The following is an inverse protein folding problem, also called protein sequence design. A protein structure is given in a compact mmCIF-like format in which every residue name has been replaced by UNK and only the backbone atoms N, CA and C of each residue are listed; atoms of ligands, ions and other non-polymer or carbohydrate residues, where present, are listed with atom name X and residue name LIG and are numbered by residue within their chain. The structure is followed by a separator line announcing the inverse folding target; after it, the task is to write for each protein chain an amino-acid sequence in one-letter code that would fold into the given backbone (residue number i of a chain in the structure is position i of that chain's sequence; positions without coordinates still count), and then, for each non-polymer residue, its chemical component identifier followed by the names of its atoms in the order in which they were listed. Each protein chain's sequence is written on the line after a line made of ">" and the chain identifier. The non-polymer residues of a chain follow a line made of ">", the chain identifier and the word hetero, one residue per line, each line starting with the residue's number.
data_IF_301768976536
#
_entry.id   IF_301768976536
#
_cell.length_a   1.000
_cell.length_b   1.000
_cell.length_c   1.000
_cell.angle_alpha   90.00
_cell.angle_beta   90.00
_cell.angle_gamma   90.00
#
_symmetry.space_group_name_H-M   'P 1'
#
loop_
_entity.id
_entity.type
_entity.pdbx_description
1 polymer ?
#
# COMPACT_ATOMS: atom_id res chain seq x y z
N UNK A 1 15.96 3.93 -61.11
CA UNK A 1 16.63 3.05 -60.10
C UNK A 1 17.02 4.07 -58.96
N UNK A 2 16.07 4.05 -58.16
CA UNK A 2 15.45 3.00 -56.83
C UNK A 2 16.79 3.30 -55.59
N UNK A 3 16.68 4.72 -55.09
CA UNK A 3 15.75 5.03 -53.70
C UNK A 3 16.58 4.04 -53.05
N UNK A 4 17.24 5.21 -51.78
CA UNK A 4 17.18 4.27 -50.46
C UNK A 4 17.23 6.04 -49.63
N UNK A 5 16.29 7.10 -49.49
CA UNK A 5 16.07 7.59 -48.10
C UNK A 5 15.73 6.87 -47.06
N UNK A 6 17.37 6.32 -46.37
CA UNK A 6 17.12 6.05 -44.85
C UNK A 6 16.46 6.31 -44.12
N UNK A 7 15.11 6.43 -43.35
CA UNK A 7 13.91 6.90 -42.68
C UNK A 7 14.27 7.67 -41.61
N UNK A 8 13.76 8.57 -40.97
CA UNK A 8 13.52 9.47 -39.84
C UNK A 8 13.71 8.84 -38.82
N UNK A 9 14.13 9.37 -37.77
CA UNK A 9 14.19 9.66 -36.26
C UNK A 9 12.61 8.66 -35.82
N UNK A 10 12.99 7.62 -35.47
CA UNK A 10 11.58 7.22 -34.20
C UNK A 10 11.91 6.62 -33.37
N UNK A 11 13.49 7.32 -32.15
CA UNK A 11 13.29 6.74 -30.88
C UNK A 11 11.81 7.64 -30.02
N UNK A 12 10.63 6.27 -30.27
CA UNK A 12 9.62 6.84 -29.19
C UNK A 12 10.28 7.10 -28.13
N UNK A 13 9.94 7.98 -26.98
CA UNK A 13 10.76 7.86 -25.37
C UNK A 13 9.48 7.37 -25.23
N UNK A 14 10.08 6.03 -24.73
CA UNK A 14 9.34 5.17 -23.99
C UNK A 14 9.54 5.68 -22.52
N UNK A 15 9.27 6.74 -21.70
CA UNK A 15 9.17 6.87 -20.81
C UNK A 15 7.25 6.43 -20.45
N UNK A 16 7.67 4.91 -20.00
CA UNK A 16 6.51 4.14 -20.09
C UNK A 16 5.72 4.84 -18.31
N UNK A 17 4.61 4.97 -18.14
CA UNK A 17 4.16 4.97 -16.79
C UNK A 17 2.99 3.70 -16.80
N UNK A 18 2.91 3.14 -15.90
CA UNK A 18 2.30 2.07 -16.10
C UNK A 18 0.71 2.66 -15.29
N UNK A 19 -0.11 2.02 -16.94
CA UNK A 19 -1.27 2.46 -16.95
C UNK A 19 -1.95 2.17 -15.73
N UNK A 20 -2.12 1.27 -14.76
CA UNK A 20 -2.85 0.73 -14.07
C UNK A 20 -2.50 0.01 -12.54
N UNK A 21 -2.70 0.28 -11.49
CA UNK A 21 -2.02 -0.49 -10.53
C UNK A 21 -3.11 -1.41 -10.09
N UNK A 22 -2.94 -2.86 -9.23
CA UNK A 22 -3.49 -3.48 -8.82
C UNK A 22 -3.46 -3.98 -7.12
N UNK A 23 -4.44 -3.40 -6.20
CA UNK A 23 -4.43 -3.23 -4.98
C UNK A 23 -4.69 -4.57 -4.44
N UNK A 24 -4.39 -5.82 -4.11
CA UNK A 24 -4.65 -6.99 -3.55
C UNK A 24 -4.31 -7.72 -2.02
N UNK A 25 -5.09 -8.53 -1.78
CA UNK A 25 -4.21 -9.39 -0.78
C UNK A 25 -2.71 -10.46 -1.19
N UNK A 26 -2.13 -10.58 -0.80
CA UNK A 26 -0.71 -11.61 -1.30
C UNK A 26 -1.39 -12.71 -1.80
N UNK A 27 -1.04 -13.31 -2.97
CA UNK A 27 -1.57 -14.43 -3.51
C UNK A 27 -0.80 -15.51 -3.49
N UNK A 28 0.68 -14.81 -4.04
CA UNK A 28 1.83 -15.23 -4.76
C UNK A 28 3.22 -15.36 -3.63
N UNK A 29 4.21 -16.28 -3.54
CA UNK A 29 4.77 -15.93 -3.08
C UNK A 29 6.08 -14.65 -3.08
N UNK A 30 6.04 -14.71 -4.53
CA UNK A 30 7.07 -13.16 -5.08
C UNK A 30 6.06 -11.93 -4.78
N UNK A 31 5.10 -11.88 -4.51
CA UNK A 31 4.27 -10.69 -3.80
C UNK A 31 4.72 -10.60 -2.36
N UNK A 32 4.56 -11.48 -1.76
CA UNK A 32 5.20 -11.70 -0.54
C UNK A 32 6.68 -11.07 -0.02
N UNK A 33 7.44 -11.55 -0.88
CA UNK A 33 8.67 -11.65 -0.73
C UNK A 33 8.91 -10.12 -1.17
N UNK A 34 9.03 -9.66 -2.50
CA UNK A 34 8.81 -8.24 -2.74
C UNK A 34 8.50 -6.91 -1.58
N UNK A 35 7.03 -7.75 -1.31
CA UNK A 35 6.94 -6.16 -0.07
C UNK A 35 7.63 -6.36 0.90
N UNK A 36 8.40 -7.19 1.59
CA UNK A 36 9.07 -7.55 2.70
C UNK A 36 10.44 -6.31 2.37
N UNK A 37 10.92 -6.69 1.16
CA UNK A 37 12.05 -6.17 0.41
C UNK A 37 11.63 -4.48 0.23
N UNK A 38 10.20 -4.26 0.18
CA UNK A 38 10.17 -2.46 0.06
C UNK A 38 10.26 -1.97 1.51
N UNK A 39 9.29 -2.96 2.55
CA UNK A 39 9.35 -3.01 3.66
C UNK A 39 10.90 -2.28 4.33
N UNK A 40 11.79 -3.05 4.36
CA UNK A 40 13.02 -3.03 4.80
C UNK A 40 13.69 -2.04 4.48
N UNK A 41 13.70 -1.39 2.59
CA UNK A 41 13.32 -0.50 1.90
C UNK A 41 13.28 0.80 2.70
N UNK A 42 11.94 1.29 2.82
CA UNK A 42 11.37 2.53 3.27
C UNK A 42 11.06 2.04 4.99
N UNK A 43 11.32 1.28 5.89
CA UNK A 43 11.35 1.59 7.10
C UNK A 43 13.04 1.40 7.97
N UNK A 44 13.48 0.48 7.50
CA UNK A 44 15.28 0.03 7.83
C UNK A 44 16.24 1.41 6.75
N UNK A 45 16.18 1.21 5.67
CA UNK A 45 16.96 2.02 5.20
C UNK A 45 16.53 3.81 5.00
N UNK A 46 15.91 3.65 4.54
CA UNK A 46 14.92 5.20 4.04
C UNK A 46 14.54 6.05 5.19
N UNK A 47 13.55 5.87 6.16
CA UNK A 47 13.20 6.05 7.63
C UNK A 47 14.48 5.48 8.85
N UNK A 48 15.04 4.88 8.41
CA UNK A 48 15.78 4.17 9.60
C UNK A 48 15.36 4.11 11.15
N UNK A 49 14.27 3.30 11.28
CA UNK A 49 13.16 3.14 12.41
C UNK A 49 13.87 1.99 12.99
N UNK A 50 14.22 1.02 11.85
CA UNK A 50 14.48 -0.42 12.40
C UNK A 50 16.11 -1.05 11.99
N UNK A 51 16.68 -1.30 12.77
CA UNK A 51 18.02 -1.73 12.32
C UNK A 51 18.31 -3.53 11.66
N UNK A 52 18.80 -3.27 10.28
CA UNK A 52 18.77 -4.83 9.21
C UNK A 52 17.42 -5.39 8.83
N UNK A 53 16.28 -5.13 9.63
CA UNK A 53 15.19 -5.89 9.43
C UNK A 53 13.79 -5.36 9.77
N UNK A 54 12.74 -5.50 9.50
CA UNK A 54 11.58 -4.83 10.13
C UNK A 54 10.68 -5.77 10.34
N UNK A 55 11.24 -6.99 10.33
CA UNK A 55 10.00 -8.29 10.78
C UNK A 55 9.82 -8.27 12.48
N UNK A 56 8.80 -9.02 12.85
CA UNK A 56 8.45 -9.31 14.01
C UNK A 56 7.38 -10.20 14.20
N UNK A 57 6.72 -11.13 15.11
CA UNK A 57 6.12 -12.28 15.75
C UNK A 57 4.62 -12.11 15.11
N UNK A 58 4.39 -10.86 14.55
CA UNK A 58 2.82 -10.53 13.89
C UNK A 58 3.03 -11.01 12.39
N UNK A 59 4.11 -10.72 11.73
CA UNK A 59 4.30 -11.16 9.92
C UNK A 59 3.99 -12.80 10.29
N UNK A 60 3.62 -13.39 11.08
CA UNK A 60 3.85 -15.40 11.25
C UNK A 60 2.16 -15.07 10.90
N UNK A 61 1.23 -14.26 11.67
CA UNK A 61 -0.33 -14.08 11.34
C UNK A 61 -0.98 -13.23 10.30
N UNK A 62 -0.22 -11.91 10.52
CA UNK A 62 -0.46 -11.05 9.97
C UNK A 62 -1.06 -11.06 8.39
N UNK A 63 -1.90 -10.75 7.71
CA UNK A 63 -2.99 -10.23 6.25
C UNK A 63 -1.62 -9.67 5.54
N UNK A 64 -0.63 -9.65 4.87
CA UNK A 64 -0.32 -8.98 3.92
C UNK A 64 -0.78 -8.96 2.52
N UNK A 65 -1.21 -7.37 1.86
CA UNK A 65 -1.64 -6.59 1.11
C UNK A 65 -0.09 -6.06 -0.02
N UNK A 66 -1.18 -6.09 -1.13
CA UNK A 66 -0.07 -5.69 -2.10
C UNK A 66 -0.75 -4.38 -2.98
N UNK A 67 -0.05 -3.54 -3.29
CA UNK A 67 -0.16 -2.33 -4.98
C UNK A 67 1.02 -3.09 -6.24
N UNK A 68 0.06 -3.74 -6.96
CA UNK A 68 1.45 -4.13 -8.09
C UNK A 68 1.02 -2.94 -9.21
N UNK A 69 2.36 -2.68 -9.98
CA UNK A 69 2.15 -2.21 -11.48
C UNK A 69 1.92 -3.22 -12.59
N UNK A 70 1.23 -2.79 -13.32
CA UNK A 70 0.62 -3.63 -14.36
C UNK A 70 1.56 -2.92 -15.54
N UNK A 71 2.62 -3.82 -16.31
CA UNK A 71 2.81 -3.64 -17.63
C UNK A 71 1.81 -4.49 -18.53
N UNK A 72 1.21 -4.34 -19.63
CA UNK A 72 0.54 -4.59 -20.42
C UNK A 72 -0.58 -5.30 -19.81
N UNK A 73 -1.23 -5.41 -18.66
CA UNK A 73 -2.21 -5.95 -18.12
C UNK A 73 -1.75 -7.12 -16.99
N UNK A 74 -0.23 -7.53 -16.99
CA UNK A 74 0.58 -8.29 -16.27
C UNK A 74 1.05 -7.32 -14.66
N UNK A 75 0.46 -8.03 -13.73
CA UNK A 75 1.85 -7.46 -12.57
C UNK A 75 3.30 -7.85 -12.78
N UNK A 76 4.07 -6.70 -12.47
CA UNK A 76 5.27 -6.23 -12.63
C UNK A 76 6.15 -6.25 -11.27
N UNK A 77 5.72 -5.25 -10.31
CA UNK A 77 6.36 -4.39 -9.33
C UNK A 77 5.42 -4.69 -8.25
N UNK A 78 5.38 -4.44 -6.84
CA UNK A 78 5.12 -4.60 -6.21
C UNK A 78 5.82 -3.08 -5.51
N UNK A 79 4.84 -2.25 -5.78
CA UNK A 79 4.66 -0.99 -5.41
C UNK A 79 4.52 0.44 -3.97
N UNK A 80 3.45 -0.89 -3.33
CA UNK A 80 3.21 -0.32 -2.10
C UNK A 80 3.19 -1.79 -1.61
N UNK A 81 2.53 -1.83 0.09
CA UNK A 81 2.49 -2.82 1.00
C UNK A 81 1.75 -2.40 2.36
N UNK A 82 0.85 -3.04 2.72
CA UNK A 82 0.76 -2.93 3.99
C UNK A 82 -0.08 -4.46 4.52
N UNK A 83 -0.41 -4.56 5.77
CA UNK A 83 -0.59 -5.56 6.51
C UNK A 83 -1.83 -5.59 7.33
N UNK A 84 -2.44 -6.44 7.88
CA UNK A 84 -3.35 -6.20 8.90
C UNK A 84 -3.69 -7.56 9.82
N UNK A 85 -3.98 -7.82 10.91
CA UNK A 85 -4.25 -8.28 11.74
C UNK A 85 -5.30 -8.63 12.69
N UNK A 86 -5.59 -9.37 13.32
CA UNK A 86 -6.53 -9.27 14.29
C UNK A 86 -5.96 -9.54 15.40
N UNK A 87 -5.74 -8.59 16.85
CA UNK A 87 -5.18 -8.72 18.07
C UNK A 87 -6.19 -9.04 18.83
N UNK A 88 -7.73 -8.97 18.76
CA UNK A 88 -8.60 -9.16 19.48
C UNK A 88 -9.66 -9.50 18.90
N UNK A 89 -10.78 -10.16 19.57
CA UNK A 89 -12.03 -10.71 18.54
C UNK A 89 -12.40 -9.64 18.21
N UNK A 90 -12.71 -9.26 16.95
CA UNK A 90 -13.30 -7.64 16.39
C UNK A 90 -12.65 -6.54 16.02
N UNK A 91 -11.13 -6.98 16.71
CA UNK A 91 -10.31 -5.34 17.05
C UNK A 91 -9.05 -6.09 16.23
N UNK A 92 -8.78 -4.91 14.90
CA UNK A 92 -8.28 -5.42 14.12
C UNK A 92 -7.18 -4.13 13.67
N UNK A 93 -5.89 -4.48 13.33
CA UNK A 93 -4.98 -2.89 13.27
C UNK A 93 -4.21 -3.65 11.83
N UNK A 94 -4.09 -2.34 11.36
CA UNK A 94 -3.72 -2.27 9.98
C UNK A 94 -1.52 -1.38 10.50
N UNK A 95 -0.59 -1.93 9.57
CA UNK A 95 0.69 -1.32 10.36
C UNK A 95 1.47 -1.80 8.99
N UNK A 96 2.62 -1.31 9.23
CA UNK A 96 3.65 -1.89 7.98
C UNK A 96 3.19 -0.92 6.68
N UNK A 97 2.35 0.45 6.74
CA UNK A 97 1.93 0.65 5.18
C UNK A 97 3.51 1.75 4.63
N UNK A 98 3.82 0.51 3.11
CA UNK A 98 5.05 1.28 2.91
C UNK A 98 4.65 1.64 1.74
N UNK A 99 5.21 2.53 0.64
CA UNK A 99 4.82 2.85 -0.59
C UNK A 99 6.00 3.34 -1.20
N UNK A 100 6.70 2.27 -2.42
CA UNK A 100 8.10 3.11 -2.79
C UNK A 100 7.84 4.49 -3.59
N UNK A 101 9.22 5.15 -3.29
CA UNK A 101 9.07 7.00 -3.13
C UNK A 101 8.74 7.58 -4.57
N UNK A 102 8.94 6.87 -5.59
CA UNK A 102 8.49 6.93 -6.86
C UNK A 102 7.17 6.59 -7.31
N UNK A 103 6.57 6.18 -6.53
CA UNK A 103 4.79 5.74 -6.06
C UNK A 103 3.95 6.75 -5.14
N UNK A 104 4.27 7.58 -4.32
CA UNK A 104 3.77 8.10 -3.43
C UNK A 104 2.60 9.43 -3.95
N UNK A 105 3.12 9.86 -5.07
CA UNK A 105 2.08 10.53 -5.72
C UNK A 105 1.14 10.10 -6.93
N UNK A 106 1.43 8.67 -7.00
CA UNK A 106 0.73 8.09 -8.73
C UNK A 106 -0.43 7.57 -7.74
N UNK A 107 -1.63 7.39 -8.28
CA UNK A 107 -2.63 6.23 -8.25
C UNK A 107 -3.21 6.10 -6.97
N UNK A 108 -2.88 7.24 -6.10
CA UNK A 108 -3.49 7.19 -4.61
C UNK A 108 -3.04 5.75 -3.85
N UNK A 109 -1.94 4.93 -4.19
CA UNK A 109 -2.05 3.84 -4.07
C UNK A 109 -1.69 3.96 -2.05
N UNK A 110 -1.16 4.66 -1.62
CA UNK A 110 -1.66 4.52 -0.02
C UNK A 110 -2.89 4.67 0.23
N UNK A 111 -3.81 5.46 -0.44
CA UNK A 111 -5.02 5.37 0.72
C UNK A 111 -5.93 4.28 -0.22
N UNK A 112 -5.59 4.17 -1.29
CA UNK A 112 -6.27 2.59 -1.96
C UNK A 112 -6.03 0.90 -1.24
N UNK A 113 -4.67 1.30 -1.00
CA UNK A 113 -3.81 0.14 0.75
C UNK A 113 -4.38 0.10 2.02
N UNK A 114 -5.21 1.68 2.44
CA UNK A 114 -5.68 1.55 3.70
C UNK A 114 -7.35 1.10 3.40
N UNK A 115 -7.74 1.81 2.27
CA UNK A 115 -9.44 0.75 2.05
C UNK A 115 -9.91 -0.01 1.50
N UNK A 116 -8.70 -1.02 0.88
CA UNK A 116 -8.71 -2.10 1.03
C UNK A 116 -8.61 -2.51 2.42
N UNK A 117 -7.40 -2.67 3.15
CA UNK A 117 -7.08 -2.98 4.26
C UNK A 117 -8.69 -3.19 5.27
N UNK A 118 -8.91 -1.68 5.89
CA UNK A 118 -10.11 -1.25 6.22
C UNK A 118 -11.46 -2.49 5.84
N UNK A 119 -11.87 -2.53 4.65
CA UNK A 119 -12.45 -3.04 3.65
C UNK A 119 -12.73 -4.62 3.95
N UNK A 120 -11.73 -5.20 3.80
CA UNK A 120 -11.34 -6.67 3.77
C UNK A 120 -11.73 -6.98 5.25
N UNK A 121 -10.89 -6.27 6.49
CA UNK A 121 -11.07 -6.33 7.76
C UNK A 121 -12.61 -6.42 8.29
N UNK A 122 -13.19 -5.44 7.91
CA UNK A 122 -14.71 -5.40 8.17
C UNK A 122 -15.61 -6.59 7.57
N UNK A 123 -15.50 -6.93 6.42
CA UNK A 123 -15.76 -8.42 5.31
C UNK A 123 -15.18 -9.65 6.54
N UNK A 124 -14.47 -9.44 7.57
CA UNK A 124 -14.49 -10.54 7.98
C UNK A 124 -14.80 -10.58 9.65
N UNK A 125 -15.64 -9.48 9.95
CA UNK A 125 -16.24 -9.15 11.14
C UNK A 125 -15.33 -8.11 11.91
N UNK A 126 -14.90 -7.21 11.35
CA UNK A 126 -13.86 -6.39 12.52
C UNK A 126 -14.97 -5.21 12.84
N UNK A 127 -15.32 -4.65 14.30
CA UNK A 127 -15.86 -3.88 14.80
C UNK A 127 -15.26 -2.76 15.29
N UNK A 128 -13.60 -2.74 15.34
CA UNK A 128 -12.88 -1.64 15.57
C UNK A 128 -11.44 -1.96 14.56
N UNK A 129 -10.83 -1.22 13.60
CA UNK A 129 -10.00 -0.91 13.27
C UNK A 129 -9.08 0.29 13.45
N UNK A 130 -8.21 -0.08 13.48
CA UNK A 130 -6.83 0.91 14.74
C UNK A 130 -5.85 0.61 13.75
N UNK A 131 -4.54 1.83 14.14
CA UNK A 131 -3.60 1.75 13.43
C UNK A 131 -2.54 3.55 14.40
N UNK A 132 -1.41 2.69 14.38
CA UNK A 132 -0.56 3.53 15.02
C UNK A 132 0.23 4.56 13.82
N UNK A 133 -0.33 5.98 13.70
CA UNK A 133 -0.24 6.52 12.25
C UNK A 133 1.41 7.65 12.92
N UNK A 134 2.24 7.41 11.97
CA UNK A 134 3.42 8.50 12.32
C UNK A 134 2.77 10.23 12.01
N UNK A 135 2.41 11.01 13.00
CA UNK A 135 2.30 12.31 12.90
C UNK A 135 2.74 13.07 11.64
N UNK A 136 3.26 12.72 10.42
CA UNK A 136 3.40 13.18 9.09
C UNK A 136 1.78 12.55 8.35
N UNK A 137 1.30 11.51 8.54
CA UNK A 137 0.66 10.91 8.05
C UNK A 137 -0.66 10.98 7.95
N UNK A 138 -1.04 11.69 9.53
CA UNK A 138 -2.10 12.39 10.11
C UNK A 138 -3.08 12.72 8.97
N UNK A 139 -2.63 14.32 8.40
CA UNK A 139 -3.59 14.56 6.97
C UNK A 139 -3.92 13.61 6.46
N UNK A 140 -3.63 12.64 5.81
CA UNK A 140 -4.02 11.64 4.85
C UNK A 140 -4.95 10.83 5.59
N UNK A 141 -5.01 10.03 6.86
CA UNK A 141 -6.00 9.56 7.35
C UNK A 141 -7.36 10.11 7.92
N UNK A 142 -6.69 11.30 8.09
CA UNK A 142 -8.14 12.08 8.54
C UNK A 142 -9.03 12.32 7.31
N UNK A 143 -8.51 12.41 6.28
CA UNK A 143 -9.27 12.69 4.57
C UNK A 143 -10.07 10.93 4.78
N UNK A 144 -9.49 10.69 4.96
CA UNK A 144 -9.97 8.70 5.01
C UNK A 144 -10.78 8.73 6.28
N UNK A 145 -11.16 9.38 6.96
CA UNK A 145 -12.38 9.54 7.89
C UNK A 145 -11.47 8.37 8.49
N UNK A 146 -10.79 8.88 9.42
CA UNK A 146 -9.67 8.32 10.63
C UNK A 146 -9.84 9.20 11.92
N UNK A 147 -10.19 9.17 12.70
CA UNK A 147 -10.23 9.44 13.97
C UNK A 147 -8.89 9.60 14.76
N UNK A 148 -8.45 10.79 15.12
CA UNK A 148 -7.05 10.51 16.23
C UNK A 148 -7.72 10.32 17.45
N UNK A 149 -6.91 9.02 18.39
CA UNK A 149 -7.56 8.63 19.58
C UNK A 149 -6.67 8.96 20.90
N UNK A 150 -5.15 8.86 20.27
CA UNK A 150 -4.47 9.12 21.19
C UNK A 150 -3.11 9.70 20.10
N UNK A 151 -1.99 10.66 21.13
CA UNK A 151 -0.61 10.48 21.04
C UNK A 151 0.22 9.73 21.37
N UNK A 152 1.48 9.47 21.00
CA UNK A 152 2.35 8.08 21.38
C UNK A 152 3.72 8.82 20.53
N UNK A 153 4.99 8.50 21.34
CA UNK A 153 6.02 7.84 20.98
C UNK A 153 6.66 6.47 20.85
N UNK A 154 6.62 6.53 19.61
CA UNK A 154 7.11 4.89 18.96
C UNK A 154 8.32 5.03 18.08
N UNK A 155 9.47 3.90 18.57
CA UNK A 155 10.60 4.46 18.22
C UNK A 155 11.05 5.80 18.20
N UNK A 156 11.37 6.38 19.02
CA UNK A 156 11.67 7.63 19.29
C UNK A 156 10.84 8.70 18.29
N UNK A 157 9.91 8.51 17.67
CA UNK A 157 9.15 9.10 16.70
C UNK A 157 7.77 9.47 17.31
N UNK A 158 7.07 10.70 17.49
CA UNK A 158 5.71 10.96 17.35
C UNK A 158 5.06 10.61 16.33
N UNK A 159 3.88 9.24 16.90
CA UNK A 159 2.88 8.88 16.49
C UNK A 159 1.08 8.96 17.23
N UNK A 160 0.43 8.59 16.66
CA UNK A 160 -0.66 8.44 16.88
C UNK A 160 -1.85 7.16 16.54
N UNK A 161 -2.48 6.94 17.65
CA UNK A 161 -2.94 5.70 18.15
C UNK A 161 -4.74 6.24 16.73
N UNK A 162 -5.05 5.61 15.85
CA UNK A 162 -5.97 6.53 14.92
C UNK A 162 -6.96 4.98 14.68
N UNK A 163 -8.74 5.68 14.72
CA UNK A 163 -9.61 4.63 14.29
C UNK A 163 -9.92 5.10 13.34
N UNK A 164 -10.17 3.85 12.15
CA UNK A 164 -11.14 4.16 10.89
C UNK A 164 -12.90 3.89 11.40
N UNK A 165 -13.25 5.19 11.01
CA UNK A 165 -14.78 4.82 10.47
C UNK A 165 -15.38 3.47 9.68
N UNK A 166 -15.69 2.48 10.54
CA UNK A 166 -15.65 1.72 9.68
C UNK A 166 -17.91 1.36 8.64
N UNK A 167 -17.94 2.78 9.33
CA UNK A 167 -19.26 3.08 8.23
C UNK A 167 -18.87 4.14 7.19
N UNK A 168 -17.33 4.09 6.69
CA UNK A 168 -17.11 5.10 5.65
C UNK A 168 -16.12 3.98 4.48
N UNK A 169 -16.26 2.66 5.10
CA UNK A 169 -15.93 1.46 4.58
C UNK A 169 -16.48 0.11 4.23
N UNK A 170 -17.11 -0.31 2.94
CA UNK A 170 -18.31 -1.12 2.97
C UNK A 170 -17.50 -2.36 2.77
N UNK A 171 -17.80 -3.11 3.77
CA UNK A 171 -17.50 -4.79 4.00
C UNK A 171 -16.89 -4.81 1.84
N UNK A 172 -15.63 -5.57 1.79
CA UNK A 172 -14.57 -6.02 0.29
C UNK A 172 -14.79 -7.93 0.78
N UNK A 173 -15.62 -8.69 0.48
CA UNK A 173 -15.43 -10.24 0.04
C UNK A 173 -14.53 -11.03 -0.67
N UNK A 174 -14.23 -9.90 -1.52
CA UNK A 174 -13.22 -10.52 -2.76
C UNK A 174 -11.48 -9.48 -2.84
N UNK A 175 -10.88 -9.91 -1.78
CA UNK A 175 -9.50 -9.06 -1.52
C UNK A 175 -8.51 -9.65 -2.31
N UNK A 176 -8.69 -10.70 -2.68
CA UNK A 176 -7.93 -11.39 -3.88
C UNK A 176 -7.72 -10.92 -4.96
N UNK A 177 -9.05 -10.84 -5.55
CA UNK A 177 -9.36 -10.36 -6.94
C UNK A 177 -8.76 -8.32 -6.45
N UNK A 178 -8.98 -7.73 -5.61
CA UNK A 178 -8.81 -6.36 -5.04
C UNK A 178 -9.80 -4.93 -5.31
N UNK A 179 -8.72 -4.51 -5.93
CA UNK A 179 -9.21 -3.28 -6.30
C UNK A 179 -8.51 -2.22 -7.40
N UNK A 180 -8.84 -2.26 -8.01
CA UNK A 180 -8.02 -1.40 -9.42
C UNK A 180 -7.76 0.25 -9.73
N UNK A 181 -6.68 0.79 -9.43
CA UNK A 181 -6.23 2.24 -9.11
C UNK A 181 -5.64 2.58 -10.39
N UNK A 182 -6.02 3.70 -10.98
CA UNK A 182 -5.70 4.37 -11.93
C UNK A 182 -4.84 5.44 -11.65
N UNK A 183 -3.64 5.88 -12.57
CA UNK A 183 -2.70 7.34 -12.51
C UNK A 183 -3.47 8.55 -12.41
N UNK A 184 -3.29 9.65 -12.16
CA UNK A 184 -4.15 10.97 -11.94
C UNK A 184 -3.64 10.84 -13.40
N UNK A 185 -4.89 11.31 -14.41
CA UNK A 185 -5.51 11.93 -15.76
C UNK A 185 -4.64 12.95 -15.31
N UNK A 186 -3.19 13.27 -16.33
CA UNK A 186 -2.66 14.59 -15.85
C UNK A 186 -3.82 15.90 -16.77
N UNK A 187 -4.02 16.71 -15.67
CA UNK A 187 -5.25 17.90 -16.16
C UNK A 187 -4.12 18.93 -16.30
#
# INVERSE_FOLDING_TARGET
>A
MLAEAIIEDDVLPLAFAPAEYRVKWTTLPWEANEAHRLRRAVFCIEQGIFVGDDRDEIDDRAQQLVALSCIAGMPDQVVGTVRIHEEAPGVWYGSRLAVHAAFRNHGRIGATLIRLAVSSAHALGCETFLAHVQSQNVPLFRRLHWDVLAEETLHGRSHHLMQARLDRYPPCATPTSGFVAQPRSAS
#
